data_IF_937976158511
#
_entry.id   IF_937976158511
#
_cell.length_a   1.000
_cell.length_b   1.000
_cell.length_c   1.000
_cell.angle_alpha   90.00
_cell.angle_beta   90.00
_cell.angle_gamma   90.00
#
_symmetry.space_group_name_H-M   'P 1'
#
loop_
_entity.id
_entity.type
_entity.pdbx_description
1 polymer ?
#
# COMPACT_ATOMS: atom_id res chain seq x y z
N UNK A 1 -22.35 2.06 22.65
CA UNK A 1 -21.04 2.62 22.06
C UNK A 1 -20.71 1.94 20.51
N UNK A 2 -20.53 1.87 19.70
CA UNK A 2 -20.05 1.30 18.14
C UNK A 2 -19.01 0.51 18.86
N UNK A 3 -18.74 -0.75 18.42
CA UNK A 3 -17.84 -1.73 18.59
C UNK A 3 -16.44 -1.17 17.47
N UNK A 4 -16.73 -0.45 16.67
CA UNK A 4 -16.04 0.85 15.95
C UNK A 4 -15.17 1.65 16.39
N UNK A 5 -16.11 2.43 17.08
CA UNK A 5 -15.32 3.62 17.98
C UNK A 5 -14.38 2.99 18.79
N UNK A 6 -14.02 1.77 19.71
CA UNK A 6 -13.62 1.19 20.56
C UNK A 6 -12.12 0.92 19.87
N UNK A 7 -12.10 -0.02 18.58
CA UNK A 7 -10.97 -0.49 17.83
C UNK A 7 -10.57 0.87 17.30
N UNK A 8 -10.82 1.92 16.81
CA UNK A 8 -10.51 3.34 16.68
C UNK A 8 -9.65 3.92 17.62
N UNK A 9 -10.16 4.18 18.67
CA UNK A 9 -9.83 4.20 20.10
C UNK A 9 -8.60 3.51 20.74
N UNK A 10 -8.55 2.16 20.39
CA UNK A 10 -7.39 1.25 20.68
C UNK A 10 -6.54 1.21 19.89
N UNK A 11 -6.56 1.49 18.57
CA UNK A 11 -5.39 1.89 17.36
C UNK A 11 -4.77 3.67 17.58
N UNK A 12 -5.65 4.21 18.04
CA UNK A 12 -4.80 5.76 18.09
C UNK A 12 -4.22 5.74 19.26
N UNK A 13 -4.81 4.76 20.46
CA UNK A 13 -3.71 4.83 22.07
C UNK A 13 -2.28 3.97 21.61
N UNK A 14 -2.68 3.07 20.49
CA UNK A 14 -1.05 2.39 20.48
C UNK A 14 0.02 2.92 19.47
N UNK A 15 -0.77 3.55 18.42
CA UNK A 15 -0.30 5.02 17.49
C UNK A 15 0.21 5.86 18.38
N UNK A 16 -0.07 6.14 19.51
CA UNK A 16 0.15 7.08 20.13
C UNK A 16 1.52 6.80 21.34
N UNK A 17 1.94 5.83 21.46
CA UNK A 17 3.21 5.20 22.17
C UNK A 17 4.36 4.72 21.30
N UNK A 18 4.18 4.25 19.78
CA UNK A 18 4.97 4.35 19.13
C UNK A 18 6.22 5.24 18.32
N UNK A 19 7.52 5.92 18.42
CA UNK A 19 7.94 7.35 18.11
C UNK A 19 8.50 6.43 16.71
N UNK A 20 8.78 5.15 16.35
CA UNK A 20 8.97 4.45 14.87
C UNK A 20 8.41 4.78 13.95
N UNK A 21 8.91 5.34 12.76
CA UNK A 21 7.68 4.91 11.82
C UNK A 21 7.28 3.71 11.03
N UNK A 22 8.13 2.64 11.18
CA UNK A 22 8.22 1.69 10.34
C UNK A 22 7.14 0.69 11.52
N UNK A 23 7.37 0.62 12.53
CA UNK A 23 6.76 -0.70 13.24
C UNK A 23 5.18 0.49 13.47
N UNK A 24 4.73 1.80 13.49
CA UNK A 24 3.80 2.51 13.36
C UNK A 24 2.85 2.11 12.09
N UNK A 25 3.23 2.30 10.92
CA UNK A 25 3.05 2.02 9.40
C UNK A 25 2.87 0.94 9.28
N UNK A 26 3.57 -0.23 9.61
CA UNK A 26 3.16 -1.79 9.94
C UNK A 26 2.06 -1.88 10.62
N UNK A 27 2.29 -1.51 11.84
CA UNK A 27 0.61 -1.34 12.63
C UNK A 27 -0.96 -1.04 12.24
N UNK A 28 -0.56 0.49 11.42
CA UNK A 28 -1.74 0.80 10.56
C UNK A 28 -2.21 -0.02 9.43
N UNK A 29 -1.22 -0.81 9.01
CA UNK A 29 -1.36 -1.27 7.32
C UNK A 29 -2.38 -3.04 7.90
N UNK A 30 -1.32 -3.66 9.06
CA UNK A 30 -2.17 -4.68 9.67
C UNK A 30 -3.30 -4.54 9.91
N UNK A 31 -3.68 -3.42 10.66
CA UNK A 31 -4.97 -3.44 11.30
C UNK A 31 -6.10 -2.74 10.59
N UNK A 32 -5.95 -1.90 9.75
CA UNK A 32 -6.50 -1.89 8.33
C UNK A 32 -6.98 -2.81 7.37
N UNK A 33 -6.08 -3.86 7.25
CA UNK A 33 -6.31 -5.21 6.47
C UNK A 33 -7.21 -5.88 7.08
N UNK A 34 -7.05 -6.12 7.93
CA UNK A 34 -7.36 -6.90 9.17
C UNK A 34 -9.55 -6.35 8.90
N UNK A 35 -9.58 -4.76 8.82
CA UNK A 35 -10.95 -4.25 8.82
C UNK A 35 -11.24 -4.48 7.58
N UNK A 36 -10.88 -4.42 6.41
CA UNK A 36 -10.98 -4.73 4.96
C UNK A 36 -11.26 -6.30 4.27
N UNK A 37 -10.69 -6.82 5.20
CA UNK A 37 -10.67 -8.37 4.64
C UNK A 37 -9.35 -8.51 3.77
N UNK A 38 -8.60 -7.61 4.39
CA UNK A 38 -7.58 -7.97 2.74
C UNK A 38 -6.61 -9.23 3.15
N UNK A 39 -5.67 -9.79 2.41
CA UNK A 39 -4.82 -10.38 2.66
C UNK A 39 -3.65 -10.32 2.39
N UNK A 40 -2.91 -9.15 1.79
CA UNK A 40 -1.46 -8.86 1.64
C UNK A 40 -1.65 -7.38 1.40
N UNK A 41 -0.72 -6.79 1.79
CA UNK A 41 -0.80 -5.30 1.27
C UNK A 41 0.85 -4.43 0.88
N UNK A 42 0.95 -3.21 0.83
CA UNK A 42 2.17 -2.95 0.71
C UNK A 42 1.62 -1.45 0.95
N UNK A 43 2.73 -0.23 1.51
CA UNK A 43 2.81 1.00 0.80
C UNK A 43 4.13 1.71 0.91
N UNK A 44 4.11 2.71 -0.54
CA UNK A 44 5.55 2.86 -1.24
C UNK A 44 5.20 4.83 -0.30
N UNK A 45 6.67 5.13 -0.36
CA UNK A 45 6.55 6.45 0.11
C UNK A 45 7.33 7.08 -1.15
N UNK A 46 7.03 8.00 -1.40
CA UNK A 46 7.71 9.02 -2.12
C UNK A 46 8.53 10.49 -2.09
N UNK A 47 9.23 10.72 -2.23
CA UNK A 47 10.15 11.87 -2.26
C UNK A 47 9.27 12.76 -2.76
N UNK A 48 10.03 14.14 -3.21
CA UNK A 48 9.46 15.53 -3.41
C UNK A 48 9.71 15.25 -5.15
N UNK A 49 10.76 14.46 -5.56
CA UNK A 49 10.88 14.28 -6.51
C UNK A 49 10.39 13.01 -6.98
N UNK A 50 9.64 12.54 -6.29
CA UNK A 50 8.63 11.06 -7.49
C UNK A 50 9.00 10.29 -7.36
N UNK A 51 10.29 9.94 -6.41
CA UNK A 51 11.16 8.93 -6.26
C UNK A 51 10.99 8.03 -5.23
N UNK A 52 10.71 6.85 -5.53
CA UNK A 52 10.32 5.48 -4.16
C UNK A 52 11.48 6.01 -3.06
N UNK A 53 11.28 5.81 -1.64
CA UNK A 53 12.01 6.12 -0.66
C UNK A 53 12.22 4.72 0.10
N UNK A 54 11.28 4.70 0.37
CA UNK A 54 10.56 3.44 1.09
C UNK A 54 9.21 2.42 1.22
N UNK A 55 9.41 1.36 1.48
CA UNK A 55 8.41 0.38 1.22
C UNK A 55 8.00 -0.21 2.61
N UNK A 56 6.82 -0.49 2.98
CA UNK A 56 6.32 -0.96 4.02
C UNK A 56 5.25 -2.40 3.16
N UNK A 57 5.90 -3.40 4.19
CA UNK A 57 5.33 -4.57 3.15
C UNK A 57 3.89 -5.23 4.36
N UNK A 58 3.35 -5.90 4.00
CA UNK A 58 2.48 -6.62 4.87
C UNK A 58 2.04 -8.11 4.20
N UNK A 59 2.05 -9.25 4.97
CA UNK A 59 2.09 -10.87 3.97
C UNK A 59 2.46 -10.61 2.95
N UNK A 60 3.42 -10.11 2.64
CA UNK A 60 3.77 -10.17 1.73
C UNK A 60 5.51 -9.77 1.65
N UNK A 61 6.27 -10.59 0.78
CA UNK A 61 8.26 -10.14 0.75
C UNK A 61 8.37 -8.55 0.82
N UNK A 62 9.71 -8.49 1.09
CA UNK A 62 10.12 -6.64 1.10
C UNK A 62 10.08 -6.62 -0.57
N UNK A 63 9.98 -5.67 -0.86
CA UNK A 63 10.10 -4.94 -2.45
C UNK A 63 11.28 -3.91 -2.25
N UNK A 64 12.53 -4.10 -2.41
CA UNK A 64 13.62 -3.39 -2.52
C UNK A 64 13.16 -1.97 -3.59
N UNK A 65 13.18 -0.80 -3.01
CA UNK A 65 13.50 0.58 -3.39
C UNK A 65 14.60 0.34 -4.67
N UNK A 66 15.72 0.03 -4.85
CA UNK A 66 16.89 -0.07 -5.52
C UNK A 66 16.39 -1.08 -6.84
N UNK A 67 15.27 -2.08 -6.75
CA UNK A 67 14.82 -2.52 -8.19
C UNK A 67 14.66 -2.16 -8.92
N UNK A 68 15.05 -2.20 -10.33
CA UNK A 68 15.31 -1.71 -11.58
C UNK A 68 13.76 -1.09 -11.94
N UNK A 69 12.94 -2.35 -11.77
CA UNK A 69 11.84 -2.77 -11.65
C UNK A 69 10.70 -1.35 -11.17
N UNK A 70 11.28 -0.80 -10.26
CA UNK A 70 10.25 0.85 -9.51
C UNK A 70 10.13 1.78 -10.72
N UNK A 71 10.89 1.37 -11.58
CA UNK A 71 10.74 3.13 -13.01
C UNK A 71 9.61 2.31 -13.39
N UNK A 72 9.62 1.24 -14.02
CA UNK A 72 8.41 0.73 -14.64
C UNK A 72 7.59 0.61 -14.23
N UNK A 73 7.14 0.44 -12.84
CA UNK A 73 5.90 1.03 -11.91
C UNK A 73 5.16 1.96 -11.79
N UNK A 74 6.33 3.05 -11.14
CA UNK A 74 6.07 4.35 -11.15
C UNK A 74 5.72 5.02 -12.03
N UNK A 75 6.10 4.53 -13.62
CA UNK A 75 5.32 5.13 -15.07
C UNK A 75 4.89 4.73 -15.45
N UNK A 76 4.58 3.41 -15.42
CA UNK A 76 3.53 2.27 -16.54
C UNK A 76 2.65 1.40 -16.24
N UNK A 77 2.52 1.38 -14.21
CA UNK A 77 1.98 0.51 -13.61
C UNK A 77 0.52 0.54 -12.46
N UNK A 78 0.08 0.22 -12.19
CA UNK A 78 -1.01 0.53 -11.24
C UNK A 78 -0.26 1.80 -9.95
N UNK A 79 0.64 1.89 -9.35
CA UNK A 79 1.30 2.82 -8.42
C UNK A 79 1.50 3.68 -9.55
N UNK A 80 2.06 3.78 -10.37
CA UNK A 80 1.82 4.92 -11.16
C UNK A 80 1.12 5.88 -11.21
N UNK A 81 -0.30 4.88 -11.91
CA UNK A 81 -1.45 5.49 -12.17
C UNK A 81 -1.67 6.04 -10.88
N UNK A 82 -1.93 5.55 -9.22
CA UNK A 82 -2.47 6.22 -8.17
C UNK A 82 -1.34 7.34 -7.85
N UNK A 83 -0.29 7.28 -7.86
CA UNK A 83 0.63 8.48 -7.78
C UNK A 83 0.08 10.04 -8.80
N UNK A 84 0.09 9.36 -10.04
CA UNK A 84 -0.51 10.53 -10.83
C UNK A 84 -1.58 11.25 -10.84
N UNK A 85 -2.19 10.11 -10.70
CA UNK A 85 -3.76 10.60 -10.40
C UNK A 85 -4.26 11.30 -9.31
N UNK A 86 -3.70 11.11 -8.33
CA UNK A 86 -4.34 11.69 -6.55
C UNK A 86 -5.72 10.79 -6.40
N UNK A 87 -6.28 9.75 -6.88
CA UNK A 87 -7.07 9.27 -6.95
C UNK A 87 -7.32 7.84 -6.58
N UNK A 88 -8.40 7.09 -5.97
CA UNK A 88 -8.64 6.06 -5.22
C UNK A 88 -8.92 5.21 -6.53
N UNK A 89 -8.03 3.60 -6.59
CA UNK A 89 -8.32 2.97 -7.76
C UNK A 89 -9.07 1.73 -7.21
N UNK A 90 -9.93 1.10 -7.81
CA UNK A 90 -10.53 0.02 -7.54
C UNK A 90 -10.50 -1.30 -8.59
N UNK A 91 -9.22 -2.43 -8.34
CA UNK A 91 -9.64 -3.43 -9.25
C UNK A 91 -9.95 -4.66 -8.89
N UNK A 92 -11.10 -4.83 -9.57
CA UNK A 92 -11.84 -6.03 -8.74
C UNK A 92 -11.49 -7.16 -9.12
N UNK A 93 -10.71 -7.18 -10.75
CA UNK A 93 -9.92 -8.30 -10.95
C UNK A 93 -8.85 -8.05 -11.83
N UNK A 94 -7.60 -8.86 -10.59
CA UNK A 94 -6.14 -8.09 -11.20
C UNK A 94 -5.85 -8.79 -11.97
N UNK A 95 -6.43 -9.98 -12.97
CA UNK A 95 -6.00 -10.72 -14.19
C UNK A 95 -6.49 -10.50 -15.64
N UNK A 96 -7.28 -9.41 -15.31
CA UNK A 96 -8.32 -8.61 -16.47
C UNK A 96 -7.22 -7.57 -16.49
N UNK A 97 -6.41 -6.78 -15.71
CA UNK A 97 -5.42 -5.25 -15.91
C UNK A 97 -4.55 -5.74 -16.17
N UNK A 98 -3.99 -4.61 -17.10
CA UNK A 98 -3.11 -4.81 -17.65
C UNK A 98 -1.47 -4.10 -17.34
N UNK A 99 -1.97 -2.85 -16.52
CA UNK A 99 -1.30 -2.71 -15.23
C UNK A 99 -0.39 -3.59 -14.02
N UNK A 100 -1.68 -4.57 -14.11
CA UNK A 100 -1.24 -5.81 -13.06
C UNK A 100 -0.32 -6.79 -13.59
N UNK A 101 -0.44 -7.23 -14.42
CA UNK A 101 0.12 -8.34 -15.45
C UNK A 101 1.35 -8.25 -15.41
N UNK A 102 2.00 -6.96 -15.92
CA UNK A 102 3.66 -7.00 -15.93
C UNK A 102 4.27 -6.96 -14.49
N UNK A 103 3.36 -6.91 -13.34
CA UNK A 103 3.55 -6.33 -12.34
C UNK A 103 3.70 -8.20 -11.16
N UNK A 104 2.84 -9.09 -11.77
CA UNK A 104 2.77 -10.53 -11.29
C UNK A 104 3.81 -11.55 -11.52
N UNK A 105 4.05 -11.56 -12.84
CA UNK A 105 4.91 -12.75 -13.25
C UNK A 105 6.17 -12.13 -12.57
N UNK A 106 7.08 -11.42 -12.11
CA UNK A 106 8.14 -10.98 -11.64
C UNK A 106 8.18 -10.95 -9.75
N UNK A 107 7.32 -10.49 -9.29
CA UNK A 107 7.45 -10.47 -8.32
C UNK A 107 6.12 -11.46 -7.17
N UNK A 108 6.54 -11.93 -5.80
CA UNK A 108 5.39 -12.11 -4.92
C UNK A 108 4.32 -11.70 -4.75
N UNK A 109 3.66 -10.62 -5.88
CA UNK A 109 2.73 -10.08 -5.82
C UNK A 109 1.42 -11.14 -5.82
N UNK A 110 0.17 -10.75 -5.71
CA UNK A 110 -1.23 -11.69 -5.80
C UNK A 110 -1.22 -11.73 -7.43
N UNK A 111 -1.25 -13.00 -8.05
CA UNK A 111 -1.45 -13.00 -9.09
C UNK A 111 -3.21 -13.56 -9.87
N UNK A 112 -4.35 -13.11 -8.57
CA UNK A 112 -5.63 -13.74 -8.64
C UNK A 112 -5.93 -12.70 -7.92
N UNK A 113 -7.27 -12.10 -7.78
CA UNK A 113 -8.21 -11.66 -6.91
C UNK A 113 -8.18 -10.13 -7.04
N UNK A 114 -8.62 -9.23 -6.27
CA UNK A 114 -9.00 -7.68 -6.33
C UNK A 114 -7.79 -7.15 -5.66
N UNK A 115 -7.36 -5.59 -6.11
CA UNK A 115 -6.90 -5.10 -5.46
C UNK A 115 -7.50 -3.61 -5.04
N UNK A 116 -7.32 -2.78 -3.85
CA UNK A 116 -7.51 -1.32 -3.77
C UNK A 116 -6.14 -0.52 -3.25
N UNK A 117 -6.04 0.43 -4.26
CA UNK A 117 -4.81 1.62 -3.89
C UNK A 117 -5.57 2.86 -3.40
N UNK A 118 -4.94 3.11 -2.82
CA UNK A 118 -5.86 4.74 -2.06
C UNK A 118 -3.82 6.05 -2.26
N UNK A 119 -4.28 6.89 -2.52
CA UNK A 119 -3.35 7.53 -2.53
C UNK A 119 -3.73 8.57 -1.05
N UNK A 120 -2.30 8.52 -0.09
CA UNK A 120 -2.28 9.42 0.82
C UNK A 120 -1.10 10.52 0.57
N UNK A 121 -1.67 11.93 0.89
CA UNK A 121 -1.76 13.22 0.30
C UNK A 121 -1.18 13.71 1.51
N UNK A 122 -0.44 14.17 1.72
CA UNK A 122 -0.03 15.47 2.58
C UNK A 122 -0.24 16.30 2.08
N UNK A 123 -1.32 17.26 3.03
CA UNK A 123 -1.40 18.74 2.35
C UNK A 123 -0.65 19.58 3.20
N UNK A 124 0.39 20.23 3.29
CA UNK A 124 0.28 21.09 3.77
C UNK A 124 -0.19 22.42 4.21
#
# INVERSE_FOLDING_TARGET
MSQWIEKLYRFSKKLNTETRLEPLVTLMMTETARLVNAQSGFIVVFNAEGKPTDTFTWEMPPISTHDKRWEFWVYSGIIGLLYHTQRVVIVPNITLDPRWGDLAHETNLPQQGSALGIPLIHND
#
